data_IF_924774423824
#
_entry.id   IF_924774423824
#
_cell.length_a   1.000
_cell.length_b   1.000
_cell.length_c   1.000
_cell.angle_alpha   90.00
_cell.angle_beta   90.00
_cell.angle_gamma   90.00
#
_symmetry.space_group_name_H-M   'P 1'
#
loop_
_entity.id
_entity.type
_entity.pdbx_description
1 polymer ?
#
# COMPACT_ATOMS: atom_id res chain seq x y z
N UNK A 1 8.81 25.63 -4.63
CA UNK A 1 7.80 25.83 -3.91
C UNK A 1 8.73 24.76 -2.51
N UNK A 2 8.62 24.68 -1.27
CA UNK A 2 9.04 24.48 -0.23
C UNK A 2 8.21 23.57 0.35
N UNK A 3 8.31 22.17 0.11
CA UNK A 3 7.77 20.95 0.53
C UNK A 3 8.09 20.99 2.42
N UNK A 4 6.61 21.54 2.74
CA UNK A 4 6.55 21.36 4.33
C UNK A 4 7.14 19.67 4.52
N UNK A 5 8.55 19.92 5.47
CA UNK A 5 8.63 18.43 6.46
C UNK A 5 7.33 17.75 7.01
N UNK A 6 6.62 18.45 7.46
CA UNK A 6 5.30 17.68 8.44
C UNK A 6 4.55 17.31 7.43
N UNK A 7 4.15 18.18 6.31
CA UNK A 7 3.20 17.27 5.25
C UNK A 7 3.57 16.10 4.49
N UNK A 8 5.12 16.09 4.88
CA UNK A 8 5.79 14.93 4.10
C UNK A 8 5.87 13.49 5.23
N UNK A 9 5.90 14.06 6.45
CA UNK A 9 5.94 12.83 7.53
C UNK A 9 4.58 12.24 7.87
N UNK A 10 3.54 13.18 7.77
CA UNK A 10 1.77 12.71 7.45
C UNK A 10 1.68 11.90 6.47
N UNK A 11 1.91 12.01 5.05
CA UNK A 11 1.85 11.69 3.91
C UNK A 11 2.12 9.81 3.81
N UNK A 12 3.90 9.25 4.14
CA UNK A 12 4.29 8.38 4.93
C UNK A 12 3.48 7.84 5.49
N UNK A 13 3.22 8.49 6.89
CA UNK A 13 2.34 7.49 7.71
C UNK A 13 1.13 7.03 7.26
N UNK A 14 0.56 6.97 5.75
CA UNK A 14 -0.84 6.86 5.53
C UNK A 14 -0.47 6.19 4.54
N UNK A 15 0.53 6.25 3.55
CA UNK A 15 1.32 5.35 2.57
C UNK A 15 1.39 3.96 3.13
N UNK A 16 1.02 2.52 1.99
CA UNK A 16 2.02 1.64 2.25
C UNK A 16 3.14 1.87 1.31
N UNK A 17 3.94 1.38 2.02
CA UNK A 17 5.82 1.39 1.13
C UNK A 17 6.67 0.33 1.66
N UNK A 18 7.24 -0.13 0.27
CA UNK A 18 7.58 -1.18 0.00
C UNK A 18 7.32 -2.50 -0.83
N UNK A 19 8.32 -3.80 -0.85
CA UNK A 19 8.02 -4.70 -1.72
C UNK A 19 6.43 -5.41 -0.57
N UNK A 20 6.05 -6.48 -1.69
CA UNK A 20 4.85 -7.36 -0.92
C UNK A 20 5.01 -7.36 0.64
N UNK A 21 5.99 -7.99 1.11
CA UNK A 21 5.89 -8.64 2.41
C UNK A 21 5.96 -7.58 3.20
N UNK A 22 6.72 -6.43 2.75
CA UNK A 22 7.06 -5.14 3.83
C UNK A 22 5.32 -4.28 3.79
N UNK A 23 4.61 -4.65 2.51
CA UNK A 23 3.30 -3.91 2.52
C UNK A 23 2.09 -4.84 3.14
N UNK A 24 2.53 -6.03 3.15
CA UNK A 24 1.35 -7.17 3.66
C UNK A 24 1.77 -6.75 5.28
N UNK A 25 2.95 -6.77 6.07
CA UNK A 25 3.08 -6.49 7.30
C UNK A 25 2.46 -4.95 7.85
N UNK A 26 2.54 -4.44 6.91
CA UNK A 26 1.79 -3.42 7.37
C UNK A 26 0.33 -2.79 7.31
N UNK A 27 0.06 -3.73 6.40
CA UNK A 27 -1.22 -3.88 6.34
C UNK A 27 -1.94 -4.77 7.68
N UNK A 28 -1.28 -5.55 8.02
CA UNK A 28 -1.88 -6.65 9.27
C UNK A 28 -1.21 -5.84 10.61
N UNK A 29 -0.39 -5.09 10.71
CA UNK A 29 -0.06 -4.50 11.54
C UNK A 29 -1.30 -2.75 12.10
N UNK A 30 -1.70 -2.57 10.84
CA UNK A 30 -2.15 -1.08 10.86
C UNK A 30 -4.00 -1.54 10.56
N UNK A 31 -4.23 -1.98 10.12
CA UNK A 31 -5.57 -2.05 9.86
C UNK A 31 -6.78 -3.44 10.70
N UNK A 32 -7.69 -3.77 11.12
CA UNK A 32 -8.40 -4.50 11.49
C UNK A 32 -8.68 -5.20 10.02
N UNK A 33 -8.78 -6.99 10.22
CA UNK A 33 -8.79 -7.97 9.55
C UNK A 33 -10.34 -7.61 8.63
N UNK A 34 -11.07 -7.34 9.31
CA UNK A 34 -12.34 -7.19 9.09
C UNK A 34 -12.71 -5.62 7.77
N UNK A 35 -11.65 -4.48 8.16
CA UNK A 35 -11.59 -3.39 7.09
C UNK A 35 -11.33 -3.29 5.70
N UNK A 36 -12.23 -2.77 5.21
CA UNK A 36 -11.88 -2.85 3.85
C UNK A 36 -11.39 -1.70 3.26
N UNK A 37 -10.02 -1.78 2.84
CA UNK A 37 -8.79 -1.09 2.65
C UNK A 37 -8.84 -0.64 0.74
N UNK A 38 -9.22 0.74 0.90
CA UNK A 38 -9.24 1.18 -0.65
C UNK A 38 -7.71 2.33 -1.17
N UNK A 39 -7.22 1.26 -2.05
CA UNK A 39 -5.48 1.46 -1.97
C UNK A 39 -5.82 2.89 -3.37
N UNK A 40 -4.83 3.54 -3.76
CA UNK A 40 -4.57 4.93 -4.82
C UNK A 40 -3.06 4.78 -5.47
N UNK A 41 -2.59 4.44 -5.85
CA UNK A 41 -1.51 3.46 -6.45
C UNK A 41 -1.23 5.28 -7.90
N UNK A 42 -1.86 5.69 -7.76
CA UNK A 42 -1.55 7.52 -8.78
C UNK A 42 -0.79 8.33 -8.55
N UNK A 43 -0.09 7.49 -7.45
CA UNK A 43 1.45 8.50 -7.41
C UNK A 43 2.19 8.87 -7.58
N UNK A 44 2.91 8.05 -8.82
CA UNK A 44 3.37 8.02 -10.21
C UNK A 44 2.19 7.98 -11.14
N UNK A 45 1.73 9.07 -11.44
CA UNK A 45 0.09 9.02 -12.70
C UNK A 45 1.09 9.30 -13.74
N UNK A 46 2.24 9.89 -13.78
CA UNK A 46 3.33 9.75 -15.16
C UNK A 46 4.05 8.76 -15.92
N UNK A 47 3.72 6.92 -14.85
CA UNK A 47 4.13 6.02 -15.14
C UNK A 47 3.11 5.22 -15.08
N UNK A 48 2.25 5.10 -16.41
CA UNK A 48 1.11 3.99 -16.07
C UNK A 48 1.62 3.10 -16.18
N UNK A 49 2.79 2.45 -16.85
CA UNK A 49 2.50 0.83 -16.56
C UNK A 49 3.35 0.58 -15.42
N UNK A 50 4.32 1.84 -14.66
CA UNK A 50 3.97 1.68 -13.35
C UNK A 50 2.85 1.35 -12.20
N UNK A 51 2.27 2.07 -12.21
CA UNK A 51 0.92 1.72 -11.86
C UNK A 51 0.05 0.89 -12.05
N UNK A 52 -0.11 -0.03 -13.06
CA UNK A 52 -0.71 -1.02 -13.76
C UNK A 52 0.11 -2.21 -13.12
N UNK A 53 1.37 -2.35 -12.82
CA UNK A 53 2.64 -2.93 -12.28
C UNK A 53 2.33 -3.11 -10.97
N UNK A 54 2.29 -2.25 -10.28
CA UNK A 54 1.43 -2.11 -8.02
C UNK A 54 0.51 -2.30 -8.12
N UNK A 55 -0.89 -2.77 -9.13
CA UNK A 55 -2.07 -2.73 -9.04
C UNK A 55 -2.01 -4.12 -8.71
N UNK A 56 -1.58 -4.55 -9.48
CA UNK A 56 -1.31 -6.22 -10.52
C UNK A 56 -0.21 -6.88 -8.84
N UNK A 57 0.76 -6.45 -8.28
CA UNK A 57 1.33 -6.40 -7.55
C UNK A 57 0.55 -6.78 -5.97
N UNK A 58 -0.23 -5.72 -6.13
CA UNK A 58 -1.35 -5.71 -4.71
C UNK A 58 -2.14 -6.78 -4.80
N UNK A 59 -2.81 -7.27 -6.02
CA UNK A 59 -3.90 -7.92 -5.87
C UNK A 59 -3.51 -9.43 -5.99
N UNK A 60 -2.67 -9.36 -6.45
CA UNK A 60 -1.76 -10.82 -6.94
C UNK A 60 -1.07 -11.56 -5.94
N UNK A 61 -0.33 -10.94 -5.29
CA UNK A 61 1.05 -11.19 -4.13
C UNK A 61 0.53 -10.70 -2.92
N UNK A 62 -0.09 -9.14 -2.79
CA UNK A 62 -0.10 -8.53 -1.55
C UNK A 62 -1.30 -9.17 -0.91
N UNK A 63 -2.65 -9.20 -1.41
CA UNK A 63 -3.92 -9.80 -0.67
C UNK A 63 -3.83 -11.25 -0.32
N UNK A 64 -3.24 -12.00 -1.26
CA UNK A 64 -3.62 -13.19 -0.72
C UNK A 64 -2.70 -13.30 0.51
N UNK A 65 -1.66 -12.83 0.54
CA UNK A 65 -0.57 -13.65 1.42
C UNK A 65 -1.09 -12.56 2.99
N UNK A 66 -1.95 -11.61 3.00
CA UNK A 66 -2.64 -11.10 4.02
C UNK A 66 -4.27 -11.73 4.47
N UNK A 67 -4.82 -12.49 3.37
CA UNK A 67 -5.22 -13.21 3.71
C UNK A 67 -5.15 -14.71 4.13
N UNK A 68 -3.90 -15.31 3.30
CA UNK A 68 -3.29 -16.57 4.29
C UNK A 68 -3.11 -16.29 5.49
N UNK A 69 -2.65 -15.29 5.70
CA UNK A 69 -1.83 -14.94 7.11
C UNK A 69 -2.80 -15.04 8.47
N UNK A 70 -4.32 -14.23 8.02
CA UNK A 70 -5.39 -13.95 9.16
C UNK A 70 -6.34 -15.55 8.86
N UNK A 71 -5.95 -16.63 8.21
CA UNK A 71 -6.56 -17.44 7.53
C UNK A 71 -8.11 -17.25 6.98
N UNK A 72 -7.96 -16.62 6.31
CA UNK A 72 -8.97 -16.39 4.86
C UNK A 72 -8.49 -17.08 3.82
#
# INVERSE_FOLDING_TARGET
>A
GTIDPSKVSNAANNALIGNVEEVAQQILDRFHPEDRIMAWFDFFNHDSDRVCRDMTAYMEQVVPLVESTLGK
#
